data_IF_012588899821
#
_entry.id   IF_012588899821
#
_cell.length_a   1.000
_cell.length_b   1.000
_cell.length_c   1.000
_cell.angle_alpha   90.00
_cell.angle_beta   90.00
_cell.angle_gamma   90.00
#
_symmetry.space_group_name_H-M   'P 1'
#
loop_
_entity.id
_entity.type
_entity.pdbx_description
1 polymer ?
#
# COMPACT_ATOMS: atom_id res chain seq x y z
N UNK A 1 42.63 -3.64 -13.74
CA UNK A 1 43.03 -4.35 -12.25
C UNK A 1 43.54 -5.81 -13.33
N UNK A 2 42.69 -6.31 -14.29
CA UNK A 2 43.07 -7.81 -14.62
C UNK A 2 44.08 -7.63 -15.87
N UNK A 3 44.14 -6.64 -16.22
CA UNK A 3 45.18 -6.06 -17.57
C UNK A 3 44.42 -7.03 -18.58
N UNK A 4 43.18 -7.00 -19.05
CA UNK A 4 42.86 -8.09 -20.20
C UNK A 4 42.43 -7.29 -21.22
N UNK A 5 43.42 -7.73 -22.16
CA UNK A 5 43.31 -6.95 -23.41
C UNK A 5 42.97 -7.46 -24.56
N UNK A 6 42.77 -6.87 -26.15
CA UNK A 6 42.38 -7.49 -27.02
C UNK A 6 42.98 -6.45 -28.09
N UNK A 7 42.91 -7.61 -29.14
CA UNK A 7 43.12 -6.71 -30.84
C UNK A 7 42.51 -5.65 -31.00
N UNK A 8 42.34 -4.57 -31.53
CA UNK A 8 40.86 -3.53 -32.01
C UNK A 8 40.90 -3.64 -33.36
N UNK A 9 40.49 -3.18 -34.04
CA UNK A 9 40.12 -3.14 -35.17
C UNK A 9 41.52 -2.21 -35.99
N UNK A 10 42.16 -1.27 -35.49
CA UNK A 10 43.14 -0.33 -35.76
C UNK A 10 44.50 -1.25 -35.26
N UNK A 11 44.74 -2.60 -35.08
CA UNK A 11 45.64 -3.55 -34.78
C UNK A 11 46.61 -2.91 -33.28
N UNK A 12 45.32 -2.29 -32.25
CA UNK A 12 46.23 -1.64 -31.27
C UNK A 12 45.84 -2.92 -30.29
N UNK A 13 46.71 -2.67 -29.02
CA UNK A 13 45.92 -3.36 -27.80
C UNK A 13 44.93 -2.64 -27.11
N UNK A 14 43.90 -2.78 -26.78
CA UNK A 14 42.45 -2.06 -26.12
C UNK A 14 42.45 -2.67 -24.79
N UNK A 15 42.37 -2.23 -23.84
CA UNK A 15 42.54 -3.02 -22.32
C UNK A 15 40.34 -2.84 -22.50
N UNK A 16 40.06 -4.14 -22.05
CA UNK A 16 38.64 -4.12 -21.44
C UNK A 16 38.00 -4.15 -20.41
N UNK A 17 37.10 -2.84 -20.32
CA UNK A 17 36.54 -2.26 -19.46
C UNK A 17 35.24 -3.22 -19.25
N UNK A 18 34.85 -4.01 -18.00
CA UNK A 18 33.93 -4.54 -17.71
C UNK A 18 32.72 -3.89 -16.51
N UNK A 19 31.73 -3.56 -16.76
CA UNK A 19 30.52 -2.81 -16.10
C UNK A 19 29.83 -4.33 -15.84
N UNK A 20 29.64 -4.19 -14.02
CA UNK A 20 28.71 -5.15 -13.71
C UNK A 20 27.31 -4.45 -13.01
N UNK A 21 25.91 -4.79 -13.37
CA UNK A 21 25.14 -4.46 -12.79
C UNK A 21 23.94 -5.61 -12.16
N UNK A 22 23.42 -5.30 -11.40
CA UNK A 22 22.70 -5.75 -10.90
C UNK A 22 21.55 -5.22 -9.77
N UNK A 23 20.05 -5.58 -9.62
CA UNK A 23 19.46 -5.02 -8.89
C UNK A 23 18.92 -6.36 -7.49
N UNK A 24 19.36 -6.33 -6.28
CA UNK A 24 18.50 -7.24 -5.24
C UNK A 24 17.45 -6.55 -5.05
N UNK A 25 16.50 -7.70 -5.45
CA UNK A 25 14.85 -7.57 -5.17
C UNK A 25 14.58 -7.16 -3.76
N UNK A 26 15.13 -8.16 -2.96
CA UNK A 26 14.91 -8.16 -1.19
C UNK A 26 15.57 -7.17 -0.99
N UNK A 27 16.58 -6.24 -0.98
CA UNK A 27 17.95 -5.42 -1.08
C UNK A 27 16.50 -3.71 -1.18
N UNK A 28 15.99 -3.96 -2.21
CA UNK A 28 14.98 -2.71 -2.63
C UNK A 28 14.05 -2.64 -1.78
N UNK A 29 13.27 -3.74 -1.24
CA UNK A 29 12.24 -3.34 -0.16
C UNK A 29 12.58 -2.94 0.80
N UNK A 30 13.85 -2.94 1.60
CA UNK A 30 14.85 -2.68 2.91
C UNK A 30 14.99 -1.60 2.48
N UNK A 31 15.07 -1.20 1.02
CA UNK A 31 15.72 -0.05 1.05
C UNK A 31 14.54 1.30 0.94
N UNK A 32 13.24 0.99 0.12
CA UNK A 32 11.77 1.66 0.34
C UNK A 32 11.53 1.79 1.55
N UNK A 33 12.22 0.77 2.61
CA UNK A 33 11.45 1.18 4.22
C UNK A 33 12.03 2.31 4.79
N UNK A 34 13.33 2.00 4.79
CA UNK A 34 14.35 3.16 5.37
C UNK A 34 14.29 4.26 4.65
N UNK A 35 13.47 4.49 3.50
CA UNK A 35 13.78 5.43 2.77
C UNK A 35 12.30 6.19 2.91
N UNK A 36 10.95 5.41 3.21
CA UNK A 36 9.35 5.81 3.56
C UNK A 36 9.33 5.32 5.07
N UNK A 37 9.31 5.69 5.97
CA UNK A 37 8.90 5.16 7.09
C UNK A 37 8.78 6.78 8.29
N UNK A 38 7.54 6.90 9.19
CA UNK A 38 8.02 7.54 10.41
C UNK A 38 7.48 7.30 11.58
N UNK A 39 7.51 7.75 12.64
CA UNK A 39 7.58 7.26 13.78
C UNK A 39 6.23 6.28 14.17
N UNK A 40 5.41 5.92 13.45
CA UNK A 40 4.04 5.07 13.55
C UNK A 40 4.51 3.66 12.57
N UNK A 41 5.37 3.48 11.38
CA UNK A 41 5.52 2.51 10.66
C UNK A 41 6.06 3.37 9.26
N UNK A 42 5.79 1.80 8.38
CA UNK A 42 6.60 2.50 6.95
C UNK A 42 5.50 3.39 6.28
N UNK A 43 5.56 3.82 5.04
CA UNK A 43 4.55 4.52 4.18
C UNK A 43 5.20 4.23 2.73
N UNK A 44 4.74 2.81 2.39
CA UNK A 44 5.06 2.34 1.40
C UNK A 44 4.43 3.16 0.05
N UNK A 45 5.30 3.34 -0.97
CA UNK A 45 4.81 4.00 -2.49
C UNK A 45 4.44 3.19 -2.86
N UNK A 46 2.78 3.55 -3.43
CA UNK A 46 2.10 2.75 -4.17
C UNK A 46 2.12 1.30 -4.97
N UNK A 47 3.04 1.92 -5.90
CA UNK A 47 3.79 0.83 -7.03
C UNK A 47 4.46 -0.33 -6.38
N UNK A 48 4.75 -0.46 -4.73
CA UNK A 48 5.44 -1.76 -4.52
C UNK A 48 4.76 -1.80 -3.03
N UNK A 49 3.43 -1.34 -2.15
CA UNK A 49 2.69 -1.87 -1.18
C UNK A 49 2.38 -3.58 -1.71
N UNK A 50 2.48 -3.64 -0.30
CA UNK A 50 1.83 -4.99 -0.34
C UNK A 50 0.37 -5.36 -0.73
N UNK A 51 -0.21 -4.36 -0.07
CA UNK A 51 -1.42 -4.08 -0.32
C UNK A 51 -2.00 -2.43 -0.98
N UNK A 52 -2.79 -2.82 -1.43
CA UNK A 52 -2.95 -1.25 -2.07
C UNK A 52 -4.37 -0.66 -0.90
N UNK A 53 -5.14 -0.95 -0.46
CA UNK A 53 -6.05 -0.27 0.35
C UNK A 53 -6.16 -1.96 1.67
N UNK A 54 -6.47 -0.93 2.73
CA UNK A 54 -7.14 -1.92 4.19
C UNK A 54 -8.42 -1.42 4.41
N UNK A 55 -9.24 -2.12 4.69
CA UNK A 55 -10.89 -2.04 5.00
C UNK A 55 -10.53 -2.25 6.31
N UNK A 56 -10.92 -1.67 7.38
CA UNK A 56 -10.82 -1.35 8.77
C UNK A 56 -12.17 -1.83 9.30
N UNK A 57 -13.22 -2.71 9.44
CA UNK A 57 -14.67 -2.35 9.68
C UNK A 57 -14.96 -2.57 11.36
N UNK A 58 -15.58 -1.52 11.73
CA UNK A 58 -15.14 -1.03 13.30
C UNK A 58 -16.28 -1.79 13.65
N UNK A 59 -16.05 -2.73 15.05
CA UNK A 59 -17.24 -3.65 15.68
C UNK A 59 -17.96 -4.11 14.67
N UNK A 60 -17.14 -4.74 13.78
CA UNK A 60 -17.92 -5.97 12.54
C UNK A 60 -18.61 -7.22 13.44
N UNK A 61 -18.51 -7.39 13.77
CA UNK A 61 -18.73 -8.56 14.92
C UNK A 61 -19.90 -8.34 15.95
N UNK A 62 -20.31 -7.26 15.86
CA UNK A 62 -21.34 -6.64 16.29
C UNK A 62 -22.84 -5.84 15.72
N UNK A 63 -21.90 -5.49 14.34
CA UNK A 63 -23.12 -4.66 13.48
C UNK A 63 -23.13 -5.36 12.44
N UNK A 64 -23.66 -6.35 12.27
CA UNK A 64 -24.46 -6.40 10.89
C UNK A 64 -24.25 -6.36 9.91
N UNK A 65 -24.58 -4.69 9.35
CA UNK A 65 -24.71 -3.43 8.77
C UNK A 65 -23.39 -3.01 8.41
N UNK A 66 -22.16 -3.24 9.12
CA UNK A 66 -20.82 -2.86 8.89
C UNK A 66 -20.17 -4.08 8.28
N UNK A 67 -20.55 -5.24 8.98
CA UNK A 67 -19.57 -6.38 7.94
C UNK A 67 -20.36 -6.46 6.51
N UNK A 68 -22.02 -6.48 6.24
CA UNK A 68 -22.26 -6.56 4.64
C UNK A 68 -21.80 -5.09 3.64
N UNK A 69 -21.03 -4.02 4.43
CA UNK A 69 -21.00 -2.74 3.59
C UNK A 69 -19.41 -3.14 3.70
N UNK A 70 -18.82 -3.56 4.42
CA UNK A 70 -17.37 -4.19 4.34
C UNK A 70 -17.07 -4.55 3.23
N UNK A 71 -17.75 -6.09 3.51
CA UNK A 71 -17.74 -7.15 2.65
C UNK A 71 -17.73 -6.84 1.07
N UNK A 72 -18.99 -6.34 0.59
CA UNK A 72 -19.52 -5.98 -0.24
C UNK A 72 -17.95 -4.87 -0.80
N UNK A 73 -17.98 -3.82 -0.58
CA UNK A 73 -16.95 -3.16 -0.80
C UNK A 73 -15.41 -3.50 -0.98
N UNK A 74 -15.27 -4.75 -0.32
CA UNK A 74 -13.61 -5.71 -0.44
C UNK A 74 -14.20 -6.61 -1.82
N UNK A 75 -15.07 -6.90 -2.51
CA UNK A 75 -15.63 -7.44 -3.18
C UNK A 75 -15.62 -6.56 -4.63
N UNK A 76 -16.30 -5.84 -4.43
CA UNK A 76 -15.87 -4.27 -5.57
C UNK A 76 -14.72 -4.37 -5.78
N UNK A 77 -13.88 -4.08 -4.93
CA UNK A 77 -12.58 -3.61 -4.95
C UNK A 77 -11.31 -4.80 -5.38
N UNK A 78 -12.11 -5.70 -5.07
CA UNK A 78 -10.99 -7.24 -5.55
C UNK A 78 -11.34 -7.54 -7.19
N UNK A 79 -12.45 -7.36 -7.41
CA UNK A 79 -12.39 -7.49 -8.76
C UNK A 79 -12.07 -6.59 -9.58
N UNK A 80 -11.76 -5.74 -9.27
CA UNK A 80 -10.87 -4.70 -10.17
C UNK A 80 -9.90 -4.72 -9.79
N UNK A 81 -9.21 -5.64 -9.41
CA UNK A 81 -7.87 -6.04 -9.35
C UNK A 81 -7.24 -5.22 -8.17
N UNK A 82 -7.76 -4.55 -8.01
CA UNK A 82 -7.31 -3.41 -6.44
C UNK A 82 -6.51 -4.71 -5.38
N UNK A 83 -5.39 -4.46 -4.68
CA UNK A 83 -4.85 -5.37 -3.68
C UNK A 83 -5.81 -4.96 -2.50
N UNK A 84 -6.44 -5.95 -1.72
CA UNK A 84 -7.12 -4.99 -0.44
C UNK A 84 -6.62 -5.58 0.77
N UNK A 85 -6.34 -5.54 2.01
CA UNK A 85 -6.23 -5.97 3.31
C UNK A 85 -7.31 -5.83 4.05
N UNK A 86 -8.25 -7.01 4.19
CA UNK A 86 -9.20 -6.93 4.81
C UNK A 86 -9.29 -7.57 6.71
N UNK A 87 -9.42 -6.20 7.42
CA UNK A 87 -8.67 -6.57 8.59
C UNK A 87 -10.27 -7.10 9.28
N UNK A 88 -10.38 -8.43 9.53
CA UNK A 88 -11.49 -9.23 10.28
C UNK A 88 -11.17 -9.44 11.79
N UNK A 89 -10.29 -9.31 12.22
CA UNK A 89 -10.22 -9.29 13.34
C UNK A 89 -10.98 -9.07 14.24
N UNK A 90 -11.51 -9.85 15.92
CA UNK A 90 -12.16 -8.99 16.68
C UNK A 90 -10.92 -8.23 17.73
N UNK A 91 -10.64 -7.42 17.11
CA UNK A 91 -9.48 -6.19 17.95
C UNK A 91 -10.22 -5.29 18.32
N UNK A 92 -9.77 -4.27 19.24
CA UNK A 92 -9.39 -2.73 19.31
C UNK A 92 -9.40 -1.95 18.37
N UNK A 93 -10.14 -1.03 18.19
CA UNK A 93 -9.93 0.17 16.90
C UNK A 93 -8.59 0.61 16.93
N UNK A 94 -8.08 0.92 17.96
CA UNK A 94 -6.82 1.30 18.02
C UNK A 94 -5.49 0.60 18.18
N UNK A 95 -6.07 -0.43 17.79
CA UNK A 95 -5.02 -2.36 17.90
C UNK A 95 -4.77 -2.03 16.43
N UNK A 96 -6.56 -1.76 15.41
CA UNK A 96 -6.03 -2.19 14.29
C UNK A 96 -5.62 -1.29 13.48
N UNK A 97 -5.61 0.10 14.30
CA UNK A 97 -5.31 1.45 13.06
C UNK A 97 -3.98 1.56 13.54
N UNK A 98 -3.43 0.65 14.77
CA UNK A 98 -1.89 0.83 14.93
C UNK A 98 -1.05 -0.08 14.07
N UNK A 99 -1.63 -0.75 13.37
CA UNK A 99 -1.03 -2.12 12.81
C UNK A 99 -1.13 -1.93 10.99
N UNK A 100 -2.53 -1.55 10.68
CA UNK A 100 -2.28 -0.84 9.43
C UNK A 100 -1.14 0.58 9.14
N UNK A 101 -1.28 1.29 10.33
CA UNK A 101 0.00 2.05 10.41
C UNK A 101 1.27 2.19 10.11
N UNK A 102 1.81 0.63 11.14
CA UNK A 102 2.82 0.29 11.39
C UNK A 102 3.03 -0.67 9.82
N UNK A 103 2.27 -1.74 9.17
CA UNK A 103 2.37 -2.32 7.45
C UNK A 103 2.33 -0.96 6.79
N UNK A 104 1.92 -0.18 6.68
CA UNK A 104 2.35 1.08 6.18
C UNK A 104 1.26 0.82 5.06
N UNK A 105 0.15 0.44 4.90
CA UNK A 105 -1.29 0.86 3.64
C UNK A 105 -1.02 2.32 3.16
N UNK A 106 -1.06 2.16 1.84
CA UNK A 106 -1.16 3.72 1.71
C UNK A 106 -2.63 4.03 1.93
N UNK A 107 -3.65 3.41 1.53
CA UNK A 107 -5.04 3.74 1.33
C UNK A 107 -5.56 2.72 2.48
N UNK A 108 -6.23 3.79 3.26
CA UNK A 108 -7.30 2.92 4.99
C UNK A 108 -8.37 3.26 4.80
N UNK A 109 -9.44 2.67 4.31
CA UNK A 109 -11.18 2.63 4.69
C UNK A 109 -11.47 2.15 5.64
N UNK A 110 -11.94 3.28 6.64
CA UNK A 110 -12.86 3.03 7.97
C UNK A 110 -14.54 2.99 8.10
N UNK A 111 -14.83 1.38 8.13
CA UNK A 111 -16.21 1.75 8.13
C UNK A 111 -16.73 1.56 9.36
N UNK A 112 -17.88 2.30 9.81
CA UNK A 112 -18.13 2.26 10.98
C UNK A 112 -19.89 2.34 11.20
N UNK A 113 -20.67 2.66 12.07
CA UNK A 113 -21.97 2.53 12.34
C UNK A 113 -21.88 4.12 12.08
N UNK A 114 -21.58 5.63 13.11
CA UNK A 114 -21.40 6.47 13.07
C UNK A 114 -21.58 7.00 11.35
N UNK A 115 -20.49 6.68 10.97
CA UNK A 115 -20.20 7.30 9.61
C UNK A 115 -21.42 6.77 8.31
N UNK A 116 -21.84 5.67 8.60
CA UNK A 116 -22.97 5.07 8.14
C UNK A 116 -23.79 5.61 7.68
N UNK A 117 -24.06 5.89 9.14
CA UNK A 117 -25.36 6.72 9.05
C UNK A 117 -25.12 8.51 8.70
N UNK A 118 -24.53 9.34 8.78
CA UNK A 118 -23.89 9.90 7.97
C UNK A 118 -24.07 9.84 6.77
N UNK A 119 -23.94 8.62 5.70
CA UNK A 119 -23.83 8.30 4.53
C UNK A 119 -22.34 8.15 4.20
N UNK A 120 -21.63 8.22 4.80
CA UNK A 120 -20.32 8.33 4.68
C UNK A 120 -19.14 6.96 4.96
N UNK A 121 -18.00 6.85 4.10
CA UNK A 121 -16.94 6.00 4.99
C UNK A 121 -15.78 7.23 5.01
N UNK A 122 -14.85 6.57 6.44
CA UNK A 122 -13.60 7.75 6.53
C UNK A 122 -13.06 6.83 5.35
N UNK A 123 -12.04 7.85 5.02
CA UNK A 123 -10.92 7.79 4.11
C UNK A 123 -9.88 8.21 4.71
N UNK A 124 -8.48 7.46 4.59
CA UNK A 124 -6.95 7.68 5.38
C UNK A 124 -6.58 7.60 4.28
N UNK A 125 -5.53 8.72 4.02
CA UNK A 125 -3.78 8.22 3.26
C UNK A 125 -2.91 8.54 3.89
N UNK A 126 -2.49 7.39 4.45
CA UNK A 126 -0.59 7.52 5.25
C UNK A 126 0.35 7.86 4.78
N UNK A 127 0.32 8.43 3.66
CA UNK A 127 1.43 9.45 3.43
C UNK A 127 1.15 11.01 3.92
N UNK A 128 0.08 11.64 3.89
CA UNK A 128 -0.47 12.67 3.89
C UNK A 128 -0.39 12.77 5.57
N UNK A 129 -1.50 11.69 5.62
CA UNK A 129 -2.34 11.56 6.92
C UNK A 129 -3.38 12.38 7.60
N UNK A 130 -3.86 12.87 6.17
CA UNK A 130 -5.51 13.22 5.89
C UNK A 130 -6.63 12.11 6.19
N UNK A 131 -7.49 12.33 6.05
CA UNK A 131 -8.78 12.05 6.69
C UNK A 131 -9.77 12.60 5.95
N UNK A 132 -10.78 12.58 5.39
CA UNK A 132 -11.74 12.72 4.27
C UNK A 132 -12.23 12.08 4.64
N UNK A 133 -14.03 12.17 5.34
CA UNK A 133 -15.24 11.54 4.62
C UNK A 133 -15.65 11.14 3.54
N UNK A 134 -15.91 10.51 2.43
CA UNK A 134 -16.18 10.13 1.36
C UNK A 134 -17.61 9.71 1.16
N UNK A 135 -18.81 9.83 0.22
CA UNK A 135 -19.84 8.99 0.41
C UNK A 135 -19.60 8.09 -0.43
N UNK A 136 -20.45 6.67 0.68
CA UNK A 136 -20.36 5.65 0.39
C UNK A 136 -20.63 5.34 -1.18
N UNK A 137 -21.12 5.85 -1.80
CA UNK A 137 -21.40 5.67 -3.29
C UNK A 137 -19.94 5.95 -4.36
N UNK A 138 -19.75 7.05 -3.74
CA UNK A 138 -18.40 7.71 -4.26
C UNK A 138 -17.59 7.06 -3.61
N UNK A 139 -16.81 6.40 -2.92
CA UNK A 139 -15.87 5.67 -2.34
C UNK A 139 -14.73 4.61 -3.30
N UNK A 140 -15.33 4.12 -4.15
CA UNK A 140 -14.59 3.18 -5.21
C UNK A 140 -13.76 4.28 -6.23
N UNK A 141 -14.80 5.04 -6.52
CA UNK A 141 -14.02 6.42 -7.25
C UNK A 141 -13.08 7.13 -7.24
N UNK A 142 -13.38 7.47 -5.72
CA UNK A 142 -12.31 7.98 -4.96
C UNK A 142 -11.12 7.31 -4.63
N UNK A 143 -10.98 6.16 -4.32
CA UNK A 143 -9.58 5.28 -4.45
C UNK A 143 -8.90 5.06 -5.72
N UNK A 144 -10.05 4.82 -6.54
CA UNK A 144 -9.43 4.71 -7.96
C UNK A 144 -8.44 6.13 -8.47
N UNK A 145 -8.86 7.09 -8.23
CA UNK A 145 -8.30 8.37 -8.74
C UNK A 145 -7.06 8.19 -7.54
N UNK A 146 -6.72 7.87 -6.45
CA UNK A 146 -5.65 8.05 -5.90
C UNK A 146 -4.99 6.51 -6.11
N UNK A 147 -4.95 6.13 -6.48
CA UNK A 147 -4.50 4.95 -7.44
C UNK A 147 -3.54 5.67 -8.66
N UNK A 148 -2.57 6.04 -8.33
CA UNK A 148 -2.08 5.83 -9.74
C UNK A 148 -0.80 4.70 -10.36
#
# INVERSE_FOLDING_TARGET
>A
AMNCSVLGPDGKNVILEMGCYGIGVSRVVASAIEQNHDKYGIIWPDAIAPFQVAIVPMNMHKSERVKEAAEKLYAELTAMGIEVLFDDRKERPGVMFSDIELIGIPHTIVIGDRSMDEGNFEYKNRRTGEKTPVAMADIVEHVKSQLK
#
